data_IF_286571307044
#
_entry.id   IF_286571307044
#
_cell.length_a   1.000
_cell.length_b   1.000
_cell.length_c   1.000
_cell.angle_alpha   90.00
_cell.angle_beta   90.00
_cell.angle_gamma   90.00
#
_symmetry.space_group_name_H-M   'P 1'
#
loop_
_entity.id
_entity.type
_entity.pdbx_description
1 polymer ?
#
# COMPACT_ATOMS: atom_id res chain seq x y z
N UNK A 1 -47.30 44.20 37.47
CA UNK A 1 -46.58 44.62 35.75
C UNK A 1 -45.13 43.76 35.97
N UNK A 2 -44.50 42.74 36.83
CA UNK A 2 -43.78 42.24 36.97
C UNK A 2 -43.69 40.76 37.01
N UNK A 3 -44.57 39.95 37.09
CA UNK A 3 -44.28 38.24 36.86
C UNK A 3 -44.35 38.29 35.02
N UNK A 4 -45.10 39.19 34.51
CA UNK A 4 -44.63 38.73 32.56
C UNK A 4 -43.11 39.10 32.42
N UNK A 5 -42.71 39.92 32.80
CA UNK A 5 -41.55 40.00 32.39
C UNK A 5 -40.28 38.89 33.04
N UNK A 6 -40.62 38.46 34.25
CA UNK A 6 -39.73 37.36 34.71
C UNK A 6 -40.05 36.17 33.64
N UNK A 7 -41.01 35.35 33.57
CA UNK A 7 -41.28 34.79 33.24
C UNK A 7 -40.95 34.66 31.31
N UNK A 8 -40.96 35.28 30.50
CA UNK A 8 -40.04 36.04 29.70
C UNK A 8 -38.80 36.15 29.37
N UNK A 9 -38.31 36.18 30.41
CA UNK A 9 -36.28 36.31 30.58
C UNK A 9 -36.03 34.32 30.62
N UNK A 10 -36.76 33.90 31.92
CA UNK A 10 -36.55 32.63 32.06
C UNK A 10 -36.43 31.75 31.12
N UNK A 11 -37.53 31.35 30.18
CA UNK A 11 -37.88 31.18 28.59
C UNK A 11 -37.02 31.26 27.87
N UNK A 12 -36.48 32.54 27.83
CA UNK A 12 -35.41 32.70 26.55
C UNK A 12 -34.40 32.15 26.96
N UNK A 13 -33.49 32.13 28.27
CA UNK A 13 -32.71 31.63 29.20
C UNK A 13 -32.32 30.07 28.80
N UNK A 14 -33.96 29.75 28.88
CA UNK A 14 -33.26 28.11 28.75
C UNK A 14 -33.96 27.66 27.35
N UNK A 15 -34.42 28.65 26.12
CA UNK A 15 -34.16 28.38 24.79
C UNK A 15 -32.50 28.47 23.96
N UNK A 16 -31.93 29.45 24.46
CA UNK A 16 -30.56 29.34 24.72
C UNK A 16 -29.67 28.75 25.22
N UNK A 17 -30.27 28.10 26.05
CA UNK A 17 -29.36 26.80 26.60
C UNK A 17 -29.14 25.06 26.02
N UNK A 18 -30.70 25.29 25.50
CA UNK A 18 -31.33 23.95 24.63
C UNK A 18 -30.62 24.09 23.60
N UNK A 19 -30.62 25.71 23.15
CA UNK A 19 -29.91 25.49 21.66
C UNK A 19 -28.84 24.93 21.37
N UNK A 20 -27.79 25.79 22.54
CA UNK A 20 -26.46 25.40 22.25
C UNK A 20 -25.94 23.98 23.13
N UNK A 21 -26.73 23.28 23.73
CA UNK A 21 -26.36 21.57 24.17
C UNK A 21 -26.95 20.68 22.57
N UNK A 22 -28.39 21.59 21.64
CA UNK A 22 -27.98 20.62 20.64
C UNK A 22 -26.98 20.86 19.92
N UNK A 23 -26.39 22.04 19.81
CA UNK A 23 -25.62 22.52 18.95
C UNK A 23 -24.41 21.77 19.28
N UNK A 24 -23.83 21.50 20.36
CA UNK A 24 -22.61 21.11 20.33
C UNK A 24 -22.57 19.44 20.56
N UNK A 25 -24.00 18.91 20.80
CA UNK A 25 -24.12 17.40 20.37
C UNK A 25 -24.31 17.19 19.21
N UNK A 26 -24.61 17.92 18.53
CA UNK A 26 -24.57 17.68 16.78
C UNK A 26 -22.81 18.17 15.78
N UNK A 27 -22.22 18.71 16.60
CA UNK A 27 -20.67 18.97 16.49
C UNK A 27 -19.91 17.97 16.39
N UNK A 28 -20.13 17.00 17.97
CA UNK A 28 -19.76 16.06 18.35
C UNK A 28 -20.09 14.60 17.33
N UNK A 29 -21.39 14.63 17.21
CA UNK A 29 -21.65 13.40 16.34
C UNK A 29 -21.19 13.51 14.81
N UNK A 30 -20.93 14.89 14.11
CA UNK A 30 -19.85 15.40 12.95
C UNK A 30 -18.55 15.17 13.29
N UNK A 31 -18.26 15.32 14.12
CA UNK A 31 -16.93 15.12 14.79
C UNK A 31 -16.15 13.82 14.46
N UNK A 32 -17.51 12.82 14.88
CA UNK A 32 -17.28 11.17 15.22
C UNK A 32 -16.98 10.72 13.90
N UNK A 33 -17.99 11.17 12.81
CA UNK A 33 -17.90 10.91 11.08
C UNK A 33 -16.52 11.01 10.60
N UNK A 34 -15.62 12.50 11.21
CA UNK A 34 -14.55 12.20 10.82
C UNK A 34 -13.09 11.18 11.37
N UNK A 35 -13.93 10.40 12.28
CA UNK A 35 -12.62 9.60 13.10
C UNK A 35 -12.59 8.25 11.81
N UNK A 36 -11.21 8.47 11.07
CA UNK A 36 -11.37 6.81 10.50
C UNK A 36 -11.49 5.76 10.73
N UNK A 37 -12.10 4.91 10.40
CA UNK A 37 -12.67 3.23 11.05
C UNK A 37 -11.04 2.95 11.39
N UNK A 38 -10.71 2.61 12.63
CA UNK A 38 -9.73 1.28 12.80
C UNK A 38 -9.37 0.47 12.08
N UNK A 39 -8.33 0.39 11.23
CA UNK A 39 -8.19 -1.13 10.63
C UNK A 39 -8.57 -1.99 11.31
N UNK A 40 -9.50 -2.83 10.86
CA UNK A 40 -9.68 -4.34 11.27
C UNK A 40 -8.55 -4.87 11.43
N UNK A 41 -8.76 -5.82 12.24
CA UNK A 41 -7.81 -6.99 12.61
C UNK A 41 -7.38 -8.01 11.44
N UNK A 42 -7.77 -7.92 10.51
CA UNK A 42 -7.82 -8.72 9.39
C UNK A 42 -6.67 -7.66 8.47
N UNK A 43 -7.64 -6.32 8.30
CA UNK A 43 -6.35 -5.70 7.62
C UNK A 43 -4.98 -5.35 8.51
N UNK A 44 -5.00 -5.68 9.29
CA UNK A 44 -3.77 -5.66 9.90
C UNK A 44 -2.93 -6.62 9.63
N UNK A 45 -3.41 -7.89 9.73
CA UNK A 45 -2.78 -9.44 9.70
C UNK A 45 -2.06 -9.22 8.19
N UNK A 46 -3.25 -9.04 7.45
CA UNK A 46 -2.65 -8.58 5.58
C UNK A 46 -1.20 -7.85 5.46
N UNK A 47 -1.83 -6.23 6.33
CA UNK A 47 -0.64 -5.90 6.29
C UNK A 47 0.59 -6.06 6.80
N UNK A 48 0.97 -7.51 7.71
CA UNK A 48 2.00 -7.53 8.04
C UNK A 48 2.90 -8.73 7.40
N UNK A 49 1.76 -9.77 6.01
CA UNK A 49 2.03 -10.10 5.10
C UNK A 49 2.24 -9.14 4.40
N UNK A 50 2.13 -8.02 3.93
CA UNK A 50 2.87 -7.14 2.90
C UNK A 50 4.35 -6.90 3.43
N UNK A 51 4.27 -6.46 4.78
CA UNK A 51 5.53 -5.66 5.09
C UNK A 51 6.69 -6.86 4.97
N UNK A 52 5.96 -8.33 5.16
CA UNK A 52 7.10 -9.07 5.61
C UNK A 52 7.58 -9.61 4.39
N UNK A 53 6.77 -9.63 3.27
CA UNK A 53 6.92 -9.72 1.88
C UNK A 53 7.82 -8.36 1.18
N UNK A 54 7.28 -7.86 1.14
CA UNK A 54 8.44 -6.02 1.21
C UNK A 54 9.82 -6.44 1.55
N UNK A 55 9.86 -7.01 2.80
CA UNK A 55 11.38 -6.77 3.16
C UNK A 55 11.79 -8.24 2.51
N UNK A 56 11.30 -9.26 2.47
CA UNK A 56 12.30 -10.64 1.37
C UNK A 56 12.42 -10.15 0.26
N UNK A 57 11.47 -9.44 -0.71
CA UNK A 57 11.72 -8.92 -1.96
C UNK A 57 13.25 -7.81 -1.78
N UNK A 58 13.14 -7.03 -0.91
CA UNK A 58 14.36 -5.54 -0.99
C UNK A 58 15.62 -6.43 -0.79
N UNK A 59 15.49 -7.82 0.29
CA UNK A 59 16.50 -8.67 0.31
C UNK A 59 17.38 -9.98 -0.51
N UNK A 60 16.06 -10.05 -1.37
CA UNK A 60 16.46 -10.76 -2.62
C UNK A 60 17.15 -9.26 -3.84
N UNK A 61 16.61 -8.60 -3.71
CA UNK A 61 16.80 -7.23 -5.28
C UNK A 61 18.53 -7.06 -4.56
N UNK A 62 18.92 -6.79 -3.75
CA UNK A 62 20.27 -6.26 -2.90
C UNK A 62 21.03 -7.74 -3.83
N UNK A 63 20.82 -9.22 -3.55
CA UNK A 63 21.64 -9.91 -4.42
C UNK A 63 22.19 -9.97 -5.91
N UNK A 64 20.71 -9.27 -5.84
CA UNK A 64 20.48 -9.07 -7.43
C UNK A 64 21.40 -8.01 -8.53
N UNK A 65 21.51 -7.27 -7.30
CA UNK A 65 22.01 -5.70 -7.83
C UNK A 65 23.30 -5.48 -7.09
N UNK A 66 24.96 -6.09 -7.67
CA UNK A 66 25.79 -5.87 -6.72
C UNK A 66 26.04 -4.11 -6.61
N UNK A 67 26.76 -4.47 -5.22
CA UNK A 67 27.48 -2.96 -5.06
C UNK A 67 28.71 -3.09 -6.05
N UNK A 68 28.63 -1.27 -6.47
CA UNK A 68 29.57 -1.12 -7.51
C UNK A 68 31.46 -1.58 -6.91
N UNK A 69 31.16 -2.60 -8.58
CA UNK A 69 32.29 -3.40 -8.69
C UNK A 69 32.42 -4.81 -7.99
N UNK A 70 30.90 -5.32 -7.64
CA UNK A 70 30.96 -6.38 -7.37
C UNK A 70 30.25 -7.58 -9.19
N UNK A 71 30.73 -8.46 -9.30
CA UNK A 71 30.60 -9.42 -10.36
C UNK A 71 29.02 -9.82 -9.85
N UNK A 72 28.13 -9.55 -11.03
CA UNK A 72 26.61 -10.51 -11.20
C UNK A 72 26.97 -11.58 -11.40
N UNK A 73 26.21 -12.38 -10.79
CA UNK A 73 25.93 -13.92 -11.05
C UNK A 73 26.53 -14.19 -12.53
N UNK A 74 27.56 -15.31 -12.60
CA UNK A 74 28.02 -15.54 -14.08
C UNK A 74 27.36 -16.16 -15.17
N UNK A 75 25.70 -16.48 -14.73
CA UNK A 75 25.20 -17.22 -15.23
C UNK A 75 23.36 -16.65 -15.14
N UNK A 76 23.29 -16.18 -16.20
CA UNK A 76 22.10 -14.99 -16.87
C UNK A 76 20.61 -16.18 -16.21
N UNK A 77 20.76 -17.17 -16.62
CA UNK A 77 19.61 -18.39 -16.19
C UNK A 77 19.56 -18.50 -14.35
N UNK A 78 20.55 -18.15 -13.34
CA UNK A 78 20.61 -17.85 -12.43
C UNK A 78 19.82 -16.52 -11.92
N UNK A 79 19.70 -15.69 -12.85
CA UNK A 79 19.31 -14.39 -12.36
C UNK A 79 17.88 -14.79 -12.94
N UNK A 80 17.67 -15.16 -14.05
CA UNK A 80 16.06 -15.16 -14.46
C UNK A 80 15.21 -16.30 -13.14
N UNK A 81 16.05 -17.36 -12.57
CA UNK A 81 15.53 -17.80 -11.44
C UNK A 81 15.11 -17.56 -10.42
N UNK A 82 15.81 -16.26 -10.01
CA UNK A 82 15.56 -15.50 -9.12
C UNK A 82 14.33 -14.76 -8.71
N UNK A 83 14.11 -13.79 -10.11
CA UNK A 83 13.27 -13.05 -10.41
C UNK A 83 11.56 -13.98 -10.47
N UNK A 84 11.66 -15.02 -10.89
CA UNK A 84 10.89 -16.15 -11.28
C UNK A 84 10.30 -16.13 -9.40
N UNK A 85 11.12 -17.03 -9.10
CA UNK A 85 10.86 -17.01 -6.86
C UNK A 85 10.46 -15.68 -6.71
N UNK A 86 10.84 -14.61 -7.00
CA UNK A 86 10.65 -13.53 -6.33
C UNK A 86 9.44 -12.88 -6.50
N UNK A 87 8.70 -13.25 -8.02
CA UNK A 87 7.55 -13.12 -8.25
C UNK A 87 6.67 -14.05 -7.92
N UNK A 88 7.15 -15.40 -8.03
CA UNK A 88 6.12 -16.56 -7.13
C UNK A 88 5.80 -16.31 -5.38
N UNK A 89 6.98 -15.88 -4.67
CA UNK A 89 6.94 -15.02 -3.54
C UNK A 89 5.57 -14.04 -2.91
N UNK A 90 5.90 -13.45 -4.18
CA UNK A 90 4.76 -12.00 -4.08
C UNK A 90 3.28 -12.74 -4.44
N UNK A 91 3.29 -13.99 -5.21
CA UNK A 91 2.04 -14.38 -5.37
C UNK A 91 1.38 -14.97 -4.45
N UNK A 92 2.41 -15.79 -3.44
CA UNK A 92 1.83 -16.69 -2.38
C UNK A 92 1.35 -15.81 -1.38
N UNK A 93 2.43 -14.56 -0.83
CA UNK A 93 1.90 -13.64 -0.39
C UNK A 93 0.32 -12.93 -0.63
N UNK A 94 -0.29 -12.81 -2.30
CA UNK A 94 -1.54 -12.22 -2.39
C UNK A 94 -2.76 -13.33 -1.89
N UNK A 95 -2.31 -14.92 -2.15
CA UNK A 95 -3.19 -16.14 -2.12
C UNK A 95 -3.08 -15.89 -0.57
N UNK A 96 -2.75 -15.24 0.25
CA UNK A 96 -3.05 -15.80 1.55
C UNK A 96 -3.91 -14.38 2.08
N UNK A 97 -3.59 -13.34 1.69
CA UNK A 97 -4.18 -11.97 2.53
C UNK A 97 -6.13 -12.02 1.97
N UNK A 98 -6.54 -12.13 2.74
CA UNK A 98 -8.20 -11.49 2.27
C UNK A 98 -8.86 -10.22 1.82
N UNK A 99 -8.04 -9.03 2.32
CA UNK A 99 -8.43 -7.77 1.79
C UNK A 99 -8.48 -7.44 0.67
N UNK A 100 -9.42 -7.44 0.23
CA UNK A 100 -9.64 -7.42 -2.03
C UNK A 100 -8.50 -6.33 -2.21
N UNK A 101 -8.46 -4.86 -1.93
CA UNK A 101 -7.39 -4.08 -2.23
C UNK A 101 -5.44 -4.30 -2.22
N UNK A 102 -5.73 -5.11 -1.12
CA UNK A 102 -3.98 -5.77 -0.48
C UNK A 102 -4.24 -6.86 -1.66
N UNK A 103 -4.91 -7.96 -1.50
CA UNK A 103 -4.48 -8.80 -2.97
C UNK A 103 -4.44 -8.70 -4.28
N UNK A 104 -5.58 -7.51 -4.50
CA UNK A 104 -5.30 -6.93 -5.92
C UNK A 104 -3.73 -6.36 -6.26
N UNK A 105 -3.05 -5.49 -5.37
CA UNK A 105 -2.30 -5.24 -5.62
C UNK A 105 -0.77 -6.22 -5.56
N UNK A 106 -0.74 -6.87 -4.28
CA UNK A 106 0.37 -7.96 -4.64
C UNK A 106 0.29 -8.78 -6.16
N UNK A 107 -1.09 -9.01 -6.16
CA UNK A 107 -1.28 -9.98 -7.56
C UNK A 107 -0.82 -8.76 -8.23
N UNK A 108 -0.85 -7.66 -8.67
CA UNK A 108 -0.23 -6.53 -9.72
C UNK A 108 1.31 -6.41 -9.63
N UNK A 109 1.48 -6.12 -8.66
CA UNK A 109 3.17 -6.72 -8.39
C UNK A 109 3.93 -7.94 -8.55
N UNK A 110 3.35 -9.05 -8.15
CA UNK A 110 3.59 -10.44 -8.66
C UNK A 110 3.91 -10.44 -10.23
N UNK A 111 2.68 -10.02 -11.10
CA UNK A 111 1.87 -10.25 -12.50
C UNK A 111 3.78 -9.06 -12.80
N UNK A 112 3.89 -8.01 -12.42
CA UNK A 112 5.16 -7.38 -13.21
C UNK A 112 6.17 -7.81 -12.71
N UNK A 113 6.47 -8.37 -11.54
CA UNK A 113 7.81 -9.49 -11.29
C UNK A 113 7.56 -10.35 -12.50
N UNK A 114 6.69 -11.48 -12.67
CA UNK A 114 6.75 -12.31 -13.55
C UNK A 114 7.15 -11.84 -15.38
N UNK A 115 6.92 -10.58 -15.33
CA UNK A 115 7.49 -9.80 -17.06
C UNK A 115 8.67 -9.72 -16.72
N UNK A 116 9.04 -9.11 -15.84
CA UNK A 116 10.59 -8.85 -15.85
C UNK A 116 11.33 -10.04 -15.72
N UNK A 117 10.83 -11.09 -15.03
CA UNK A 117 11.76 -12.17 -15.31
C UNK A 117 11.38 -12.91 -16.25
N UNK A 118 10.56 -12.51 -17.35
CA UNK A 118 10.94 -13.10 -18.60
C UNK A 118 11.74 -12.10 -19.49
N UNK A 119 11.40 -10.90 -19.78
CA UNK A 119 12.56 -10.13 -19.94
C UNK A 119 13.69 -10.37 -19.72
N UNK A 120 14.59 -10.86 -19.02
CA UNK A 120 15.20 -11.46 -18.58
C UNK A 120 15.95 -12.65 -19.61
N UNK A 121 14.52 -13.48 -19.49
CA UNK A 121 14.89 -14.82 -20.51
C UNK A 121 15.02 -14.61 -22.04
N UNK A 122 14.56 -13.28 -22.59
CA UNK A 122 14.59 -12.83 -24.01
C UNK A 122 15.91 -12.33 -24.30
N UNK A 123 16.54 -11.13 -23.35
CA UNK A 123 17.86 -11.04 -23.44
C UNK A 123 19.22 -11.78 -23.34
N UNK A 124 18.84 -12.81 -22.78
CA UNK A 124 19.78 -14.37 -22.53
C UNK A 124 19.85 -15.07 -23.81
N UNK A 125 19.17 -15.22 -24.60
CA UNK A 125 18.75 -15.77 -25.79
C UNK A 125 19.02 -15.29 -27.68
N UNK A 126 19.63 -13.60 -27.35
CA UNK A 126 19.62 -12.91 -28.61
C UNK A 126 20.94 -12.23 -28.99
N UNK A 127 21.26 -11.65 -29.62
CA UNK A 127 22.30 -10.93 -30.34
C UNK A 127 21.56 -9.18 -29.18
N UNK A 128 23.02 -8.60 -28.86
CA UNK A 128 22.46 -7.72 -27.58
C UNK A 128 21.65 -6.52 -28.20
N UNK A 129 20.40 -6.60 -27.72
CA UNK A 129 19.76 -5.17 -28.27
C UNK A 129 19.49 -3.94 -27.21
N UNK A 130 20.77 -3.28 -27.19
CA UNK A 130 20.32 -2.29 -25.92
C UNK A 130 18.86 -1.77 -26.06
N UNK A 131 18.62 -2.20 -24.56
CA UNK A 131 17.59 -1.63 -23.39
C UNK A 131 17.36 -0.49 -23.81
N UNK A 132 15.85 -0.36 -24.29
CA UNK A 132 15.65 1.68 -24.36
C UNK A 132 15.11 1.66 -22.83
N UNK A 133 15.84 3.24 -22.38
CA UNK A 133 14.84 3.32 -21.33
C UNK A 133 13.64 3.53 -20.95
N UNK A 134 12.97 3.82 -22.27
CA UNK A 134 11.32 3.61 -21.91
C UNK A 134 11.08 1.96 -21.83
N UNK A 135 11.52 0.81 -22.27
CA UNK A 135 11.84 -0.60 -22.24
C UNK A 135 11.73 -1.05 -20.62
N UNK A 136 13.13 -0.29 -20.09
CA UNK A 136 13.23 -0.34 -18.83
C UNK A 136 12.44 0.79 -17.85
N UNK A 137 11.33 1.12 -18.15
CA UNK A 137 10.62 1.88 -17.74
C UNK A 137 9.57 1.68 -17.53
N UNK A 138 8.83 0.93 -18.83
CA UNK A 138 7.84 0.12 -18.99
C UNK A 138 7.85 -1.19 -17.95
N UNK A 139 8.79 -1.94 -17.77
CA UNK A 139 8.77 -3.15 -16.57
C UNK A 139 8.74 -3.11 -15.41
N UNK A 140 9.76 -1.35 -15.13
CA UNK A 140 9.59 -0.88 -13.17
C UNK A 140 8.35 -0.43 -13.12
N UNK A 141 8.23 0.55 -13.78
CA UNK A 141 6.80 1.34 -13.39
C UNK A 141 5.77 0.36 -13.12
N UNK A 142 5.19 -0.38 -13.43
CA UNK A 142 4.00 -1.64 -12.92
C UNK A 142 4.11 -2.12 -11.64
N UNK A 143 5.33 -2.02 -11.35
CA UNK A 143 5.65 -2.60 -9.92
C UNK A 143 6.03 -1.70 -8.66
N UNK A 144 6.23 -0.68 -9.27
CA UNK A 144 6.74 0.69 -8.26
C UNK A 144 5.27 1.37 -7.88
N UNK A 145 4.10 1.16 -8.95
CA UNK A 145 2.90 1.63 -8.55
C UNK A 145 2.11 0.65 -7.80
N UNK A 146 2.68 -0.43 -7.89
CA UNK A 146 1.85 -1.64 -7.35
C UNK A 146 2.29 -1.47 -6.06
N UNK A 147 3.59 -1.66 -5.61
CA UNK A 147 4.54 -1.32 -4.49
C UNK A 147 3.86 0.27 -3.64
N UNK A 148 3.94 1.11 -4.11
CA UNK A 148 3.13 2.28 -3.95
C UNK A 148 1.80 2.58 -3.36
N UNK A 149 1.07 1.23 -3.98
CA UNK A 149 0.01 1.24 -3.56
C UNK A 149 -0.55 0.80 -1.82
N UNK A 150 0.61 -0.63 -2.16
CA UNK A 150 0.46 -1.36 -0.97
C UNK A 150 1.18 -0.36 0.15
N UNK A 151 1.44 0.86 0.15
CA UNK A 151 1.99 1.19 1.22
C UNK A 151 1.67 2.38 1.59
N UNK A 152 0.59 2.54 0.54
CA UNK A 152 -0.63 3.75 0.91
C UNK A 152 -1.20 2.83 1.88
N UNK A 153 -1.95 1.92 1.70
CA UNK A 153 -2.65 0.68 2.12
C UNK A 153 -1.93 0.22 3.54
N UNK A 154 -1.08 -0.09 3.65
CA UNK A 154 0.09 -0.46 5.16
C UNK A 154 1.21 0.30 5.09
N UNK A 155 1.05 1.00 6.32
CA UNK A 155 2.28 1.65 6.51
C UNK A 155 3.19 1.43 7.08
N UNK A 156 3.34 0.41 7.57
CA UNK A 156 5.07 -0.34 7.87
C UNK A 156 6.05 -1.07 6.58
N UNK A 157 5.15 -0.76 5.60
CA UNK A 157 5.60 -1.23 4.27
C UNK A 157 7.36 -0.50 4.34
N UNK A 158 8.32 -1.12 4.12
CA UNK A 158 9.42 -0.29 4.02
C UNK A 158 9.10 -0.05 2.66
N UNK A 159 9.81 1.58 2.48
CA UNK A 159 10.17 1.71 1.46
C UNK A 159 11.03 1.35 0.05
N UNK A 160 10.43 1.12 -0.89
CA UNK A 160 10.88 0.51 -2.35
C UNK A 160 12.11 1.45 -2.79
#
# INVERSE_FOLDING_TARGET
MSSTESQRSVRVRWIWIASTAAATVAAVLAAMWLIPEPASPQRKADCAVVEGTARQWQAAAETLTPAQGATLPSDPQTVVEQYTQMAMMVHTAADSVSTPEIKQHLTEWADAADRLAMSERVDSGGPEQSETLEEMLEIATPMNDAAGALGELCPNMPAA
#
